data_IF_864672180452
#
_entry.id   IF_864672180452
#
_cell.length_a   1.000
_cell.length_b   1.000
_cell.length_c   1.000
_cell.angle_alpha   90.00
_cell.angle_beta   90.00
_cell.angle_gamma   90.00
#
_symmetry.space_group_name_H-M   'P 1'
#
loop_
_entity.id
_entity.type
_entity.pdbx_description
1 polymer ?
#
# COMPACT_ATOMS: atom_id res chain seq x y z
N UNK A 1 -0.50 -44.68 50.74
CA UNK A 1 -1.24 -43.47 50.23
C UNK A 1 0.45 -42.19 50.31
N UNK A 2 0.55 -42.08 49.24
CA UNK A 2 1.26 -41.10 48.60
C UNK A 2 0.67 -40.37 47.65
N UNK A 3 0.78 -39.52 47.23
CA UNK A 3 -0.28 -38.96 45.63
C UNK A 3 1.10 -37.92 45.08
N UNK A 4 1.14 -38.84 43.79
CA UNK A 4 1.62 -38.42 42.74
C UNK A 4 1.53 -36.83 42.45
N UNK A 5 2.66 -36.05 42.15
CA UNK A 5 2.41 -34.85 41.63
C UNK A 5 1.60 -34.69 40.76
N UNK A 6 0.96 -33.80 40.12
CA UNK A 6 0.06 -33.22 39.50
C UNK A 6 1.01 -32.99 38.09
N UNK A 7 0.90 -34.03 36.89
CA UNK A 7 1.50 -34.04 35.76
C UNK A 7 0.90 -32.79 35.02
N UNK A 8 1.73 -31.82 35.15
CA UNK A 8 2.11 -30.36 33.81
C UNK A 8 1.44 -31.35 32.69
N UNK A 9 0.29 -29.97 32.32
CA UNK A 9 -0.52 -29.85 31.15
C UNK A 9 0.14 -29.85 30.23
N UNK A 10 -0.16 -30.67 29.61
CA UNK A 10 0.93 -30.16 27.72
C UNK A 10 0.61 -29.07 27.26
N UNK A 11 1.77 -27.97 27.67
CA UNK A 11 1.72 -26.73 26.53
C UNK A 11 1.02 -26.99 25.24
N UNK A 12 -0.30 -25.68 25.17
CA UNK A 12 -0.62 -25.47 24.25
C UNK A 12 0.52 -25.32 23.09
N UNK A 13 0.66 -26.47 21.89
CA UNK A 13 1.61 -26.12 20.98
C UNK A 13 1.42 -24.97 20.70
N UNK A 14 2.39 -23.88 19.94
CA UNK A 14 1.78 -22.42 19.80
C UNK A 14 1.00 -22.98 18.33
N UNK A 15 -0.19 -22.32 18.19
CA UNK A 15 -1.15 -22.82 17.39
C UNK A 15 -0.36 -22.23 15.72
N UNK A 16 -0.37 -23.98 15.46
CA UNK A 16 1.30 -23.78 14.10
C UNK A 16 -0.20 -23.14 12.66
N UNK A 17 0.11 -21.75 12.49
CA UNK A 17 -0.76 -20.95 11.97
C UNK A 17 0.31 -21.21 10.26
N UNK A 18 -0.79 -21.99 9.07
CA UNK A 18 -0.29 -22.05 7.90
C UNK A 18 -0.93 -20.84 6.85
N UNK A 19 0.23 -20.37 5.95
CA UNK A 19 0.21 -19.47 5.40
C UNK A 19 -0.38 -19.91 3.73
N UNK A 20 -1.10 -19.22 3.50
CA UNK A 20 -1.28 -19.80 2.16
C UNK A 20 -1.55 -18.52 0.79
N UNK A 21 -1.10 -18.15 -0.29
CA UNK A 21 -1.50 -17.53 -1.66
C UNK A 21 -2.84 -17.75 -2.16
N UNK A 22 -3.71 -16.49 -2.69
CA UNK A 22 -4.84 -17.64 -3.35
C UNK A 22 -3.76 -17.23 -4.59
N UNK A 23 -4.27 -18.09 -5.34
CA UNK A 23 -3.96 -17.94 -6.74
C UNK A 23 -4.36 -16.96 -7.39
N UNK A 24 -3.88 -16.17 -8.39
CA UNK A 24 -4.21 -15.11 -9.11
C UNK A 24 -4.50 -15.69 -10.52
N UNK A 25 -6.03 -15.30 -10.58
CA UNK A 25 -7.43 -15.83 -11.96
C UNK A 25 -6.55 -14.90 -12.88
N UNK A 26 -6.01 -15.60 -14.00
CA UNK A 26 -5.60 -14.89 -14.99
C UNK A 26 -6.82 -14.20 -16.14
N UNK A 27 -7.94 -14.54 -15.51
CA UNK A 27 -9.56 -14.01 -15.64
C UNK A 27 -9.74 -12.93 -15.21
N UNK A 28 -9.12 -12.34 -14.53
CA UNK A 28 -9.34 -11.23 -13.51
C UNK A 28 -9.16 -9.66 -14.35
N UNK A 29 -9.06 -10.13 -15.31
CA UNK A 29 -8.49 -8.47 -16.25
C UNK A 29 -7.37 -8.04 -16.14
N UNK A 30 -6.77 -7.90 -16.92
CA UNK A 30 -5.83 -6.67 -17.62
C UNK A 30 -5.74 -5.46 -17.38
N UNK A 31 -5.75 -4.69 -16.33
CA UNK A 31 -6.36 -3.25 -16.24
C UNK A 31 -5.17 -2.62 -17.25
N UNK A 32 -4.77 -3.11 -18.33
CA UNK A 32 -4.21 -2.52 -19.51
C UNK A 32 -4.70 -2.37 -20.73
N UNK A 33 -6.09 -3.26 -20.56
CA UNK A 33 -6.65 -3.50 -21.88
C UNK A 33 -8.21 -2.23 -21.72
N UNK A 34 -7.58 -1.34 -21.86
CA UNK A 34 -8.89 -0.24 -22.60
C UNK A 34 -8.28 0.23 -23.77
N UNK A 35 -9.71 -0.28 -24.56
CA UNK A 35 -9.76 0.45 -25.97
C UNK A 35 -10.15 1.71 -25.88
N UNK A 36 -9.05 2.93 -26.04
CA UNK A 36 -9.71 4.08 -26.21
C UNK A 36 -10.30 4.23 -27.37
N UNK A 37 -11.68 4.25 -27.12
CA UNK A 37 -12.72 4.67 -28.50
C UNK A 37 -12.99 6.42 -28.41
N UNK A 38 -11.44 7.12 -29.12
CA UNK A 38 -11.36 8.38 -29.25
C UNK A 38 -12.61 8.72 -30.13
N UNK A 39 -13.63 8.79 -30.53
CA UNK A 39 -14.40 9.59 -31.06
C UNK A 39 -13.92 10.92 -31.41
N UNK A 40 -13.28 11.08 -32.97
CA UNK A 40 -12.46 12.22 -33.75
C UNK A 40 -13.50 13.55 -33.08
N UNK A 41 -14.99 13.74 -32.76
CA UNK A 41 -15.60 14.30 -32.59
C UNK A 41 -15.70 14.61 -30.97
N UNK A 42 -14.69 14.81 -30.38
CA UNK A 42 -14.58 14.72 -29.19
C UNK A 42 -14.77 16.52 -28.54
N UNK A 43 -16.15 16.78 -28.59
CA UNK A 43 -16.64 18.37 -28.36
C UNK A 43 -16.30 18.65 -26.73
N UNK A 44 -15.24 19.53 -26.66
CA UNK A 44 -14.48 20.08 -25.42
C UNK A 44 -16.28 20.41 -24.53
N UNK A 45 -15.95 19.59 -23.16
CA UNK A 45 -16.93 20.02 -22.24
C UNK A 45 -17.29 20.76 -22.11
N UNK A 46 -16.65 21.87 -22.04
CA UNK A 46 -16.65 23.38 -21.32
C UNK A 46 -16.07 24.29 -22.58
N UNK A 47 -17.23 25.31 -22.97
CA UNK A 47 -16.65 26.25 -23.47
C UNK A 47 -16.76 27.61 -22.69
N UNK A 48 -16.16 27.45 -21.51
CA UNK A 48 -16.38 29.00 -20.80
C UNK A 48 -14.87 29.51 -20.89
N UNK A 49 -15.08 31.11 -21.36
CA UNK A 49 -14.22 32.26 -21.01
C UNK A 49 -13.16 32.08 -19.84
N UNK A 50 -13.49 31.25 -18.92
CA UNK A 50 -13.41 31.28 -17.18
C UNK A 50 -12.15 30.84 -17.47
N UNK A 51 -11.01 31.26 -18.07
CA UNK A 51 -9.67 30.91 -17.44
C UNK A 51 -9.44 32.00 -15.77
N UNK A 52 -9.30 31.49 -15.25
CA UNK A 52 -9.24 31.98 -13.75
C UNK A 52 -7.90 32.51 -13.65
N UNK A 53 -8.02 34.15 -14.56
CA UNK A 53 -6.81 34.29 -14.42
C UNK A 53 -5.74 34.77 -13.00
N UNK A 54 -4.80 34.28 -13.50
CA UNK A 54 -4.09 34.15 -12.37
C UNK A 54 -3.82 35.44 -11.72
N UNK A 55 -4.06 35.37 -10.49
CA UNK A 55 -3.78 36.88 -9.61
C UNK A 55 -2.03 37.10 -9.44
N UNK A 56 -1.18 37.70 -10.03
CA UNK A 56 0.03 38.16 -9.83
C UNK A 56 0.48 37.92 -8.16
N UNK A 57 0.40 36.85 -7.54
CA UNK A 57 1.50 36.08 -6.74
C UNK A 57 2.95 36.26 -6.92
N UNK A 58 3.91 36.62 -5.64
CA UNK A 58 5.13 36.23 -6.33
C UNK A 58 4.88 34.89 -6.80
N UNK A 59 5.97 34.36 -7.30
CA UNK A 59 6.27 32.91 -7.71
C UNK A 59 7.37 32.14 -6.61
N UNK A 60 6.15 31.27 -6.36
CA UNK A 60 6.87 30.50 -4.92
C UNK A 60 7.25 29.12 -5.90
N UNK A 61 8.18 28.44 -5.07
CA UNK A 61 8.79 26.55 -5.22
C UNK A 61 7.47 26.32 -4.90
N UNK A 62 7.37 24.89 -5.60
CA UNK A 62 6.23 24.04 -5.74
C UNK A 62 6.69 22.84 -5.44
N UNK A 63 5.95 22.33 -4.89
CA UNK A 63 6.97 20.34 -4.99
C UNK A 63 5.10 19.86 -5.65
N UNK A 64 5.65 19.10 -6.55
CA UNK A 64 4.63 17.63 -7.03
C UNK A 64 5.08 16.23 -5.94
N UNK A 65 3.76 15.78 -5.17
CA UNK A 65 4.26 14.53 -5.06
C UNK A 65 2.96 13.39 -4.95
N UNK A 66 3.63 12.51 -5.75
CA UNK A 66 2.76 11.73 -6.13
C UNK A 66 3.49 10.45 -5.89
N UNK A 67 1.86 9.40 -5.93
CA UNK A 67 2.20 7.82 -5.28
C UNK A 67 1.90 6.81 -6.65
N UNK A 68 2.54 5.76 -6.12
CA UNK A 68 1.61 4.30 -6.79
C UNK A 68 1.75 3.10 -5.78
N UNK A 69 0.91 2.61 -5.40
CA UNK A 69 0.69 1.55 -5.22
C UNK A 69 0.36 0.18 -6.11
N UNK A 70 0.38 -1.08 -5.56
CA UNK A 70 0.39 -2.39 -6.05
C UNK A 70 -0.09 -3.18 -4.86
N UNK A 71 -0.82 -3.87 -5.10
CA UNK A 71 -1.08 -5.41 -4.35
C UNK A 71 -0.34 -6.26 -5.18
N UNK A 72 0.28 -6.97 -4.36
CA UNK A 72 1.09 -8.25 -5.31
C UNK A 72 0.27 -9.52 -5.09
N UNK A 73 -0.08 -9.81 -3.94
CA UNK A 73 -0.30 -11.29 -3.42
C UNK A 73 -1.47 -11.19 -2.40
N UNK A 74 -2.46 -11.70 -2.70
CA UNK A 74 -3.46 -12.01 -1.50
C UNK A 74 -3.17 -13.46 -0.76
N UNK A 75 -2.88 -12.99 0.56
CA UNK A 75 -3.06 -13.57 1.16
C UNK A 75 -4.16 -14.59 2.41
N UNK A 76 -3.89 -15.64 3.05
CA UNK A 76 -4.33 -16.07 3.88
C UNK A 76 -3.58 -16.76 4.95
N UNK A 77 -3.77 -16.50 6.24
CA UNK A 77 -3.67 -17.33 7.24
C UNK A 77 -4.71 -18.03 8.43
N UNK A 78 -4.21 -19.15 8.28
CA UNK A 78 -5.33 -20.27 9.26
C UNK A 78 -5.07 -20.90 10.41
N UNK A 79 -5.28 -20.91 11.31
CA UNK A 79 -5.07 -21.48 12.15
C UNK A 79 -5.23 -23.25 12.77
N UNK A 80 -4.47 -24.21 12.97
CA UNK A 80 -4.52 -25.94 12.09
C UNK A 80 -5.78 -25.86 13.26
N UNK A 81 -5.89 -25.38 14.44
CA UNK A 81 -6.82 -26.26 15.34
C UNK A 81 -8.01 -25.57 15.94
N UNK A 82 -8.42 -24.08 15.19
CA UNK A 82 -9.87 -23.94 15.44
C UNK A 82 -9.90 -23.79 13.28
N UNK A 83 -9.20 -24.11 12.57
CA UNK A 83 -9.46 -23.06 11.06
C UNK A 83 -9.70 -21.96 10.81
N UNK A 84 -9.68 -20.77 11.98
CA UNK A 84 -9.45 -19.59 11.76
C UNK A 84 -8.24 -19.16 10.64
N UNK A 85 -9.74 -18.47 10.20
CA UNK A 85 -8.77 -17.69 8.87
C UNK A 85 -8.71 -16.44 8.90
N UNK A 86 -7.79 -15.39 8.59
CA UNK A 86 -7.58 -14.07 8.85
C UNK A 86 -7.13 -13.62 7.11
N UNK A 87 -7.61 -12.87 6.91
CA UNK A 87 -6.88 -12.43 5.48
C UNK A 87 -5.77 -11.17 5.91
N UNK A 88 -5.01 -11.53 4.51
CA UNK A 88 -3.83 -10.85 4.24
C UNK A 88 -3.70 -10.46 2.82
N UNK A 89 -2.73 -9.47 2.72
CA UNK A 89 -2.34 -8.71 1.54
C UNK A 89 -0.64 -8.31 1.64
N UNK A 90 -0.14 -8.94 0.83
CA UNK A 90 1.83 -8.76 0.25
C UNK A 90 1.34 -7.36 -0.42
N UNK A 91 2.01 -6.22 -0.39
CA UNK A 91 1.98 -4.99 -1.75
C UNK A 91 2.93 -4.31 -1.59
N UNK A 92 3.07 -3.44 -2.35
CA UNK A 92 3.98 -2.04 -2.24
C UNK A 92 3.92 -0.75 -2.52
N UNK A 93 4.28 0.28 -2.41
CA UNK A 93 3.79 1.46 -2.41
C UNK A 93 5.19 2.31 -2.79
N UNK A 94 5.19 3.15 -3.99
CA UNK A 94 6.50 4.17 -4.19
C UNK A 94 6.01 5.45 -4.37
N UNK A 95 6.46 6.56 -4.12
CA UNK A 95 5.79 8.07 -3.51
C UNK A 95 7.25 8.64 -4.22
N UNK A 96 7.00 9.80 -5.34
CA UNK A 96 8.16 10.55 -5.44
C UNK A 96 7.65 11.68 -5.79
N UNK A 97 9.00 12.55 -5.65
CA UNK A 97 8.77 14.49 -5.54
C UNK A 97 9.59 15.08 -6.68
N UNK A 98 8.81 16.13 -7.11
CA UNK A 98 9.59 17.12 -7.95
C UNK A 98 9.36 18.07 -7.56
N UNK A 99 10.41 18.76 -7.27
CA UNK A 99 10.58 20.75 -6.99
C UNK A 99 10.37 21.53 -8.34
N UNK A 100 9.83 22.85 -8.51
CA UNK A 100 10.13 23.52 -9.42
C UNK A 100 10.25 25.11 -8.66
N UNK A 101 11.23 25.27 -8.74
CA UNK A 101 11.52 26.85 -8.03
C UNK A 101 11.20 27.73 -9.05
N UNK A 102 11.42 29.10 -9.37
CA UNK A 102 10.90 30.24 -10.34
C UNK A 102 12.47 30.16 -11.24
N UNK A 103 11.91 30.27 -12.31
CA UNK A 103 13.11 30.11 -13.65
C UNK A 103 14.39 29.16 -13.86
N UNK A 104 13.72 28.06 -12.80
CA UNK A 104 14.65 27.00 -12.94
C UNK A 104 13.85 25.83 -13.52
N UNK A 105 14.49 24.35 -14.21
CA UNK A 105 14.01 23.47 -14.23
C UNK A 105 13.41 22.70 -13.61
N UNK A 106 12.05 21.81 -13.64
CA UNK A 106 11.91 21.12 -12.47
C UNK A 106 13.07 19.60 -11.81
N UNK A 107 13.14 19.68 -10.98
CA UNK A 107 14.26 18.72 -10.12
C UNK A 107 13.82 17.65 -9.25
N UNK A 108 14.29 16.39 -9.91
CA UNK A 108 13.83 15.25 -8.54
C UNK A 108 14.52 15.38 -7.86
N UNK A 109 13.28 15.23 -5.92
CA UNK A 109 13.46 16.12 -4.88
C UNK A 109 13.55 14.73 -3.82
N UNK A 110 12.98 13.33 -4.54
CA UNK A 110 13.38 11.72 -3.82
C UNK A 110 12.64 10.88 -4.23
N UNK A 111 12.39 10.10 -3.70
CA UNK A 111 11.68 8.74 -3.55
C UNK A 111 11.34 7.94 -1.82
N UNK A 112 10.14 7.55 -2.02
CA UNK A 112 9.85 6.42 -0.98
C UNK A 112 9.36 5.20 -1.85
N UNK A 113 10.05 4.19 -0.95
CA UNK A 113 9.05 2.77 -1.11
C UNK A 113 9.52 1.93 0.00
N UNK A 114 7.75 2.12 0.24
CA UNK A 114 7.59 0.72 1.06
C UNK A 114 7.29 -0.59 0.76
N UNK A 115 7.43 -2.01 1.06
CA UNK A 115 7.06 -2.92 0.73
C UNK A 115 6.49 -4.21 2.09
N UNK A 116 5.61 -4.05 2.01
CA UNK A 116 4.47 -4.47 3.34
C UNK A 116 3.74 -5.95 3.31
N UNK A 117 3.99 -6.42 4.41
CA UNK A 117 2.54 -7.42 4.44
C UNK A 117 1.54 -6.93 5.54
N UNK A 118 0.76 -6.73 5.36
CA UNK A 118 -0.58 -5.96 5.64
C UNK A 118 -1.24 -7.38 6.29
N UNK A 119 -1.25 -7.65 7.45
CA UNK A 119 -2.09 -8.81 8.19
C UNK A 119 -3.81 -8.16 9.35
N UNK A 120 -4.51 -9.15 8.59
CA UNK A 120 -5.97 -8.76 9.09
C UNK A 120 -6.36 -9.48 10.90
N UNK A 121 -7.03 -9.24 11.44
CA UNK A 121 -7.53 -9.47 12.53
C UNK A 121 -6.71 -9.52 13.91
N UNK A 122 -5.40 -7.86 14.14
CA UNK A 122 -5.16 -7.83 15.06
C UNK A 122 -3.69 -8.86 14.82
N UNK A 123 -3.42 -9.47 13.54
CA UNK A 123 -2.07 -10.37 13.55
C UNK A 123 -1.38 -9.73 13.03
N UNK A 124 0.18 -10.42 13.04
CA UNK A 124 1.72 -10.07 11.98
C UNK A 124 1.93 -11.33 12.08
N UNK A 125 3.02 -11.33 10.61
CA UNK A 125 3.57 -12.38 10.18
C UNK A 125 4.84 -12.12 9.57
N UNK A 126 5.80 -12.68 9.29
CA UNK A 126 6.36 -11.82 8.73
C UNK A 126 7.28 -12.85 7.27
N UNK A 127 7.10 -11.88 6.22
CA UNK A 127 7.43 -12.66 4.81
C UNK A 127 9.07 -12.99 5.14
N UNK A 128 9.31 -14.05 4.58
CA UNK A 128 10.41 -14.82 4.26
C UNK A 128 11.69 -13.55 3.14
N UNK A 129 12.31 -12.90 3.48
CA UNK A 129 12.98 -11.89 2.37
C UNK A 129 13.84 -13.14 1.41
N UNK A 130 13.24 -12.83 0.25
CA UNK A 130 14.01 -13.39 -1.28
C UNK A 130 14.18 -12.57 -2.12
N UNK A 131 15.30 -13.33 -2.70
CA UNK A 131 15.81 -12.41 -3.99
C UNK A 131 16.05 -11.20 -3.60
N UNK A 132 16.83 -10.41 -2.23
CA UNK A 132 17.06 -9.12 -1.97
C UNK A 132 15.80 -8.32 -1.38
N UNK A 133 14.83 -8.88 -2.03
CA UNK A 133 13.11 -8.14 -1.33
C UNK A 133 12.90 -8.66 0.16
N UNK A 134 12.85 -7.78 0.81
CA UNK A 134 12.43 -7.33 1.89
C UNK A 134 11.24 -6.85 2.24
N UNK A 135 10.43 -7.48 3.07
CA UNK A 135 9.02 -7.24 3.59
C UNK A 135 8.92 -6.83 4.94
N UNK A 136 8.33 -5.72 5.14
CA UNK A 136 8.05 -5.29 6.79
C UNK A 136 6.83 -5.72 6.73
N UNK A 137 6.48 -6.17 8.12
CA UNK A 137 5.09 -6.93 8.58
C UNK A 137 4.24 -5.59 9.61
N UNK A 138 3.08 -5.41 9.21
CA UNK A 138 2.07 -4.93 10.13
C UNK A 138 0.77 -5.20 10.20
N UNK A 139 0.28 -5.40 11.24
CA UNK A 139 -1.26 -5.95 11.85
C UNK A 139 -2.12 -4.63 11.97
N UNK A 140 -3.62 -5.00 11.08
CA UNK A 140 -4.62 -4.05 11.55
C UNK A 140 -5.83 -5.29 11.70
N UNK A 141 -6.70 -4.45 12.20
CA UNK A 141 -8.36 -4.50 12.43
C UNK A 141 -9.08 -5.01 11.19
N UNK A 142 -8.31 -5.15 10.05
CA UNK A 142 -9.15 -5.57 9.10
C UNK A 142 -9.60 -7.04 9.02
N UNK A 143 -11.33 -7.41 8.73
CA UNK A 143 -11.52 -8.58 7.98
C UNK A 143 -12.15 -8.54 6.94
N UNK A 144 -11.08 -8.01 5.84
CA UNK A 144 -11.76 -8.03 4.53
C UNK A 144 -10.91 -7.46 3.16
N UNK A 145 -10.47 -8.21 2.56
CA UNK A 145 -9.26 -7.45 1.35
C UNK A 145 -9.47 -6.25 0.98
N UNK A 146 -10.72 -5.11 0.77
CA UNK A 146 -10.99 -4.34 0.70
C UNK A 146 -10.30 -3.26 2.16
N UNK A 147 -10.19 -3.89 2.93
CA UNK A 147 -10.25 -2.90 4.39
C UNK A 147 -8.76 -2.99 4.06
N UNK A 148 -7.71 -4.16 3.66
CA UNK A 148 -6.40 -4.33 3.66
C UNK A 148 -5.94 -2.85 2.46
N UNK A 149 -6.62 -3.16 1.44
CA UNK A 149 -6.41 -2.23 0.18
C UNK A 149 -6.45 -0.98 0.79
N UNK A 150 -7.15 -0.35 1.47
CA UNK A 150 -7.26 0.75 2.01
C UNK A 150 -6.43 1.22 2.88
N UNK A 151 -5.65 0.04 3.59
CA UNK A 151 -4.48 -0.16 4.57
C UNK A 151 -3.00 0.20 3.47
N UNK A 152 -2.92 -0.37 2.59
CA UNK A 152 -1.94 -0.16 1.90
C UNK A 152 -2.11 1.22 1.58
N UNK A 153 -3.30 2.19 0.96
CA UNK A 153 -3.39 3.28 0.42
C UNK A 153 -3.04 4.49 1.71
N UNK A 154 -3.42 4.29 2.68
CA UNK A 154 -3.15 4.56 3.76
C UNK A 154 -1.62 4.78 3.87
N UNK A 155 -1.14 3.80 4.10
CA UNK A 155 0.22 3.68 3.86
C UNK A 155 0.96 4.62 2.75
N UNK A 156 0.34 4.54 1.73
CA UNK A 156 1.45 5.44 0.51
C UNK A 156 1.12 7.08 0.92
N UNK A 157 -0.43 7.38 1.43
CA UNK A 157 -0.41 8.42 1.92
C UNK A 157 0.49 9.31 2.51
N UNK A 158 1.17 8.30 3.86
CA UNK A 158 1.92 8.75 5.05
C UNK A 158 3.26 8.76 4.08
N UNK A 159 3.89 7.92 3.37
CA UNK A 159 5.13 8.08 2.41
C UNK A 159 4.68 9.94 1.87
N UNK A 160 3.49 10.09 0.84
CA UNK A 160 3.49 11.11 0.69
C UNK A 160 3.46 12.48 1.71
N UNK A 161 2.84 12.16 2.06
CA UNK A 161 2.99 13.26 3.69
C UNK A 161 4.50 13.35 4.18
N UNK A 162 4.80 12.40 4.43
CA UNK A 162 6.45 12.70 4.78
C UNK A 162 7.50 13.37 3.85
N UNK A 163 7.65 12.82 2.52
CA UNK A 163 8.31 13.20 1.09
C UNK A 163 7.51 14.49 0.97
N UNK A 164 6.67 15.16 1.07
CA UNK A 164 6.20 16.46 0.94
C UNK A 164 6.95 17.72 2.52
N UNK A 165 7.14 17.02 3.49
CA UNK A 165 7.44 17.89 3.97
C UNK A 165 9.04 17.74 4.27
N UNK A 166 9.56 16.81 3.38
CA UNK A 166 11.21 16.87 3.32
C UNK A 166 11.40 17.66 2.24
N UNK A 167 10.13 17.90 0.99
CA UNK A 167 10.35 18.90 -0.30
C UNK A 167 10.61 20.35 0.58
N UNK A 168 9.49 20.66 1.84
CA UNK A 168 9.38 21.81 2.02
C UNK A 168 10.61 22.44 2.96
N UNK A 169 11.54 21.58 3.85
CA UNK A 169 12.69 21.76 4.44
C UNK A 169 13.62 22.15 3.78
N UNK A 170 13.87 21.27 2.23
CA UNK A 170 14.60 21.88 1.87
C UNK A 170 14.69 22.86 0.88
N UNK A 171 13.52 23.46 0.55
CA UNK A 171 13.36 24.48 -0.05
C UNK A 171 12.62 24.49 -1.14
#
# INVERSE_FOLDING_TARGET
MVDAPPTSDPATSPSAWRMYTEDWDPAYGNSASFEMEVSADATRAEHSGDHVRGHTSASIPLAFVDGRRRAELSLWAEESATGTRVPGLAGCAAVGAVTVHPNTSASYAGIRVDRVAIWGGGRTGDLRSRSGYRWSAVSTEAETPDQLLAALQERMRRLEGSLAIDCVEAG
#
